data_IF_807202174031
#
_entry.id   IF_807202174031
#
_cell.length_a   1.000
_cell.length_b   1.000
_cell.length_c   1.000
_cell.angle_alpha   90.00
_cell.angle_beta   90.00
_cell.angle_gamma   90.00
#
_symmetry.space_group_name_H-M   'P 1'
#
loop_
_entity.id
_entity.type
_entity.pdbx_description
1 polymer ?
#
# COMPACT_ATOMS: atom_id res chain seq x y z
N UNK A 1 40.43 36.40 50.17
CA UNK A 1 40.87 35.33 48.89
C UNK A 1 39.48 34.81 48.80
N UNK A 2 38.51 34.86 47.96
CA UNK A 2 37.96 33.71 47.11
C UNK A 2 37.93 33.88 45.78
N UNK A 3 38.69 33.39 45.07
CA UNK A 3 38.90 33.03 43.54
C UNK A 3 37.44 32.65 43.35
N UNK A 4 36.39 33.55 42.52
CA UNK A 4 35.24 32.56 41.64
C UNK A 4 35.96 32.42 40.38
N UNK A 5 36.43 31.25 40.26
CA UNK A 5 36.86 30.95 39.07
C UNK A 5 36.02 30.11 38.24
N UNK A 6 34.76 30.90 37.51
CA UNK A 6 33.97 30.89 36.61
C UNK A 6 34.58 30.49 35.31
N UNK A 7 34.83 29.11 35.36
CA UNK A 7 35.05 28.92 33.86
C UNK A 7 33.72 29.04 33.13
N UNK A 8 34.37 29.83 32.07
CA UNK A 8 33.50 30.52 30.86
C UNK A 8 32.35 29.45 30.79
N UNK A 9 31.45 28.69 30.51
CA UNK A 9 30.48 28.09 30.15
C UNK A 9 31.20 28.44 28.21
N UNK A 10 31.49 27.31 27.90
CA UNK A 10 32.08 26.81 26.37
C UNK A 10 30.89 27.35 25.97
N UNK A 11 31.10 28.75 24.97
CA UNK A 11 30.16 29.15 24.11
C UNK A 11 30.29 28.35 23.23
N UNK A 12 30.15 27.14 22.90
CA UNK A 12 30.35 26.18 21.70
C UNK A 12 29.22 25.41 21.56
N UNK A 13 28.26 25.33 22.42
CA UNK A 13 26.64 24.27 22.38
C UNK A 13 26.00 25.76 21.68
N UNK A 14 25.78 25.64 20.24
CA UNK A 14 24.92 25.95 19.32
C UNK A 14 23.73 25.78 19.52
N UNK A 15 22.51 26.52 19.87
CA UNK A 15 21.68 26.24 20.43
C UNK A 15 20.40 25.92 19.43
N UNK A 16 21.12 26.03 17.91
CA UNK A 16 20.88 25.70 16.81
C UNK A 16 21.11 24.23 16.61
N UNK A 17 22.13 23.50 17.22
CA UNK A 17 22.52 22.17 17.17
C UNK A 17 21.27 21.10 17.38
N UNK A 18 20.41 20.89 17.84
CA UNK A 18 19.85 20.32 18.37
C UNK A 18 19.35 18.86 17.82
N UNK A 19 19.40 18.90 16.45
CA UNK A 19 19.47 17.11 16.27
C UNK A 19 21.29 17.15 15.24
N UNK A 20 21.29 16.02 15.64
CA UNK A 20 22.78 15.32 14.92
C UNK A 20 22.58 15.18 13.67
N UNK A 21 23.36 14.89 13.01
CA UNK A 21 24.10 14.35 11.80
C UNK A 21 23.08 13.28 11.05
N UNK A 22 23.57 12.30 12.10
CA UNK A 22 22.80 10.77 12.47
C UNK A 22 20.87 11.09 12.80
N UNK A 23 21.10 11.87 13.56
CA UNK A 23 19.17 12.03 13.80
C UNK A 23 18.35 12.79 12.55
N UNK A 24 18.82 13.18 11.52
CA UNK A 24 18.71 13.99 10.55
C UNK A 24 18.36 13.05 9.62
N UNK A 25 19.53 11.83 9.59
CA UNK A 25 20.05 10.75 8.61
C UNK A 25 18.77 9.58 8.62
N UNK A 26 18.49 9.40 10.17
CA UNK A 26 17.07 8.42 10.37
C UNK A 26 16.11 9.17 9.98
N UNK A 27 15.92 10.10 10.33
CA UNK A 27 14.39 11.17 9.80
C UNK A 27 14.38 10.74 8.28
N UNK A 28 15.29 11.20 7.20
CA UNK A 28 15.15 11.35 6.12
C UNK A 28 15.18 9.57 5.60
N UNK A 29 15.61 8.46 6.83
CA UNK A 29 15.54 7.37 6.02
C UNK A 29 13.84 6.86 6.10
N UNK A 30 13.42 7.42 6.95
CA UNK A 30 12.32 7.02 7.75
C UNK A 30 11.08 7.88 6.80
N UNK A 31 11.33 8.94 5.96
CA UNK A 31 10.82 9.32 4.71
C UNK A 31 10.86 8.84 3.55
N UNK A 32 11.81 8.25 3.41
CA UNK A 32 12.22 7.64 1.98
C UNK A 32 11.50 6.31 2.38
N UNK A 33 11.69 5.47 3.58
CA UNK A 33 11.12 4.18 3.75
C UNK A 33 9.32 4.33 3.41
N UNK A 34 8.68 5.35 3.76
CA UNK A 34 7.24 5.67 3.61
C UNK A 34 7.16 6.00 2.14
N UNK A 35 7.72 6.85 1.17
CA UNK A 35 7.69 7.10 0.18
C UNK A 35 7.44 6.01 -0.75
N UNK A 36 8.60 5.07 -0.17
CA UNK A 36 8.83 3.47 -1.02
C UNK A 36 7.49 2.81 -0.55
N UNK A 37 6.74 2.74 0.00
CA UNK A 37 5.67 2.08 0.77
C UNK A 37 3.97 2.49 0.12
N UNK A 38 4.66 3.85 -0.27
CA UNK A 38 3.40 4.06 -0.68
C UNK A 38 3.46 3.68 -2.34
N UNK A 39 4.84 4.38 -2.92
CA UNK A 39 5.16 4.14 -4.09
C UNK A 39 4.67 2.26 -4.47
N UNK A 40 5.18 1.43 -3.87
CA UNK A 40 4.84 0.21 -3.66
C UNK A 40 3.32 -0.28 -3.66
N UNK A 41 2.51 0.34 -2.91
CA UNK A 41 1.39 0.27 -2.98
C UNK A 41 0.73 1.05 -4.14
N UNK A 42 1.00 1.69 -5.03
CA UNK A 42 0.62 2.42 -6.01
C UNK A 42 0.82 1.44 -7.17
N UNK A 43 2.25 1.05 -7.39
CA UNK A 43 3.01 0.04 -8.20
C UNK A 43 1.71 -1.26 -8.47
N UNK A 44 0.93 -1.88 -7.23
CA UNK A 44 0.40 -3.08 -7.59
C UNK A 44 -0.71 -2.95 -7.85
N UNK A 45 -1.39 -1.99 -7.86
CA UNK A 45 -2.77 -1.86 -7.87
C UNK A 45 -2.85 -2.47 -9.45
N UNK A 46 -3.95 -3.90 -9.55
CA UNK A 46 -4.20 -4.34 -11.07
C UNK A 46 -4.76 -3.71 -12.10
N UNK A 47 -5.50 -2.60 -11.65
CA UNK A 47 -6.34 -1.67 -12.70
C UNK A 47 -4.94 -0.82 -13.38
N UNK A 48 -3.98 -0.76 -13.41
CA UNK A 48 -2.90 -0.38 -14.16
C UNK A 48 -2.39 -1.41 -15.41
N UNK A 49 -2.65 -2.95 -15.18
CA UNK A 49 -2.34 -3.72 -16.33
C UNK A 49 -3.51 -4.41 -17.02
N UNK A 50 -4.88 -3.99 -16.25
CA UNK A 50 -5.97 -4.61 -16.80
C UNK A 50 -6.69 -3.51 -17.62
N UNK A 51 -7.25 -3.43 -18.73
CA UNK A 51 -8.50 -2.88 -19.19
C UNK A 51 -9.24 -2.20 -18.32
N UNK A 52 -9.82 -0.58 -18.93
CA UNK A 52 -10.62 -0.12 -18.31
C UNK A 52 -12.48 -0.56 -17.92
N UNK A 53 -12.83 -2.10 -18.54
CA UNK A 53 -13.61 -2.59 -18.99
C UNK A 53 -13.86 -3.74 -17.45
N UNK A 54 -12.61 -4.18 -16.92
CA UNK A 54 -12.44 -5.17 -15.93
C UNK A 54 -11.92 -4.54 -14.71
N UNK A 55 -12.02 -3.29 -14.98
CA UNK A 55 -11.69 -2.39 -13.26
C UNK A 55 -13.03 -2.83 -12.17
N UNK A 56 -13.73 -2.83 -12.81
CA UNK A 56 -15.36 -2.94 -11.41
C UNK A 56 -15.27 -4.68 -11.55
N UNK A 57 -14.48 -5.49 -11.81
CA UNK A 57 -14.49 -6.82 -11.10
C UNK A 57 -13.68 -7.56 -10.09
N UNK A 58 -12.67 -6.14 -9.96
CA UNK A 58 -11.38 -6.09 -8.98
C UNK A 58 -11.66 -5.64 -8.04
N UNK A 59 -11.93 -6.25 -6.69
CA UNK A 59 -12.84 -6.11 -5.76
C UNK A 59 -11.26 -5.21 -5.13
N UNK A 60 -12.25 -4.61 -3.93
CA UNK A 60 -11.00 -3.10 -3.49
C UNK A 60 -9.91 -4.14 -2.62
N UNK A 61 -8.77 -4.27 -2.69
CA UNK A 61 -7.84 -4.55 -1.71
C UNK A 61 -7.13 -5.81 -2.64
N UNK A 62 -7.52 -6.59 -4.00
CA UNK A 62 -7.07 -7.31 -4.54
C UNK A 62 -5.36 -6.82 -5.31
N UNK A 63 -4.57 -7.51 -5.31
CA UNK A 63 -3.39 -6.92 -5.47
C UNK A 63 -3.16 -7.95 -6.80
N UNK A 64 -2.51 -7.47 -8.05
CA UNK A 64 -1.93 -8.51 -9.25
C UNK A 64 -1.41 -9.69 -8.91
N UNK A 65 -0.82 -9.63 -8.24
CA UNK A 65 -0.15 -11.53 -7.70
C UNK A 65 -1.40 -12.34 -7.28
N UNK A 66 -1.97 -11.67 -6.32
CA UNK A 66 -3.62 -12.27 -6.28
C UNK A 66 -4.56 -12.67 -7.06
N UNK A 67 -4.79 -11.80 -8.12
CA UNK A 67 -5.39 -12.50 -9.51
C UNK A 67 -4.30 -13.48 -10.21
N UNK A 68 -3.38 -13.21 -10.28
CA UNK A 68 -2.47 -14.18 -11.00
C UNK A 68 -2.52 -15.53 -10.55
N UNK A 69 -2.67 -15.69 -9.47
CA UNK A 69 -2.46 -16.80 -8.45
C UNK A 69 -3.69 -17.35 -8.74
N UNK A 70 -5.28 -16.43 -8.48
CA UNK A 70 -6.25 -17.39 -8.58
C UNK A 70 -6.67 -17.75 -9.80
N UNK A 71 -6.08 -16.87 -10.83
CA UNK A 71 -6.57 -17.26 -12.35
C UNK A 71 -6.02 -18.64 -12.61
N UNK A 72 -4.61 -18.70 -12.62
CA UNK A 72 -3.94 -20.24 -12.58
C UNK A 72 -4.25 -21.21 -11.90
N UNK A 73 -4.79 -21.21 -10.17
CA UNK A 73 -5.52 -21.87 -9.63
C UNK A 73 -6.85 -22.66 -10.19
N UNK A 74 -7.82 -21.47 -10.98
CA UNK A 74 -8.78 -21.53 -11.49
C UNK A 74 -8.46 -22.30 -13.09
N UNK A 75 -7.00 -22.58 -13.49
CA UNK A 75 -6.83 -22.78 -14.61
C UNK A 75 -6.72 -21.92 -16.00
N UNK A 76 -7.10 -20.79 -15.53
CA UNK A 76 -6.85 -19.76 -16.27
C UNK A 76 -5.79 -19.54 -17.10
N UNK A 77 -5.58 -18.98 -18.34
CA UNK A 77 -4.36 -18.87 -18.78
C UNK A 77 -3.94 -16.90 -18.84
N UNK A 78 -5.39 -16.42 -18.15
CA UNK A 78 -5.14 -14.92 -18.51
C UNK A 78 -6.42 -14.61 -17.29
N UNK A 79 -5.87 -13.28 -16.65
CA UNK A 79 -6.58 -13.13 -15.56
C UNK A 79 -8.12 -12.15 -16.22
N UNK A 80 -8.00 -11.49 -17.05
CA UNK A 80 -9.33 -11.15 -17.80
C UNK A 80 -10.65 -12.09 -18.10
N UNK A 81 -9.99 -13.56 -18.36
CA UNK A 81 -11.45 -14.51 -18.55
C UNK A 81 -11.77 -15.46 -17.21
N UNK A 82 -10.47 -15.20 -16.13
CA UNK A 82 -11.29 -15.98 -14.95
C UNK A 82 -12.14 -14.10 -14.07
N UNK A 83 -11.61 -13.26 -14.16
CA UNK A 83 -12.96 -11.99 -13.83
C UNK A 83 -13.87 -12.72 -14.32
N UNK A 84 -13.76 -11.94 -15.78
CA UNK A 84 -15.10 -12.54 -16.44
C UNK A 84 -16.09 -13.61 -16.02
N UNK A 85 -15.43 -15.00 -15.62
CA UNK A 85 -15.70 -16.22 -15.26
C UNK A 85 -16.51 -16.04 -13.61
N UNK A 86 -15.61 -15.36 -12.71
CA UNK A 86 -16.09 -14.83 -11.32
C UNK A 86 -17.58 -14.19 -11.42
N UNK A 87 -16.95 -13.06 -12.25
CA UNK A 87 -18.42 -12.23 -12.23
C UNK A 87 -19.80 -12.83 -13.18
N UNK A 88 -19.56 -13.27 -13.91
CA UNK A 88 -20.81 -14.52 -14.04
C UNK A 88 -21.52 -15.47 -13.22
N UNK A 89 -20.81 -15.81 -12.13
CA UNK A 89 -21.30 -16.88 -11.38
C UNK A 89 -21.43 -15.96 -10.44
N UNK A 90 -21.53 -14.71 -9.77
CA UNK A 90 -22.17 -13.44 -9.08
C UNK A 90 -23.50 -13.17 -9.77
N UNK A 91 -23.90 -12.88 -10.89
CA UNK A 91 -24.57 -12.24 -11.97
C UNK A 91 -25.97 -13.72 -11.32
N UNK A 92 -25.20 -15.06 -11.69
CA UNK A 92 -26.56 -16.47 -11.77
C UNK A 92 -26.87 -16.21 -10.02
N UNK A 93 -26.07 -15.91 -8.85
CA UNK A 93 -26.53 -16.53 -7.94
C UNK A 93 -27.15 -14.98 -7.52
N UNK A 94 -26.77 -13.83 -8.14
CA UNK A 94 -28.10 -12.84 -7.51
C UNK A 94 -29.39 -12.75 -8.52
N UNK A 95 -29.01 -13.47 -9.48
CA UNK A 95 -30.94 -13.89 -10.26
C UNK A 95 -31.38 -15.33 -9.46
N UNK A 96 -30.64 -16.32 -8.65
CA UNK A 96 -30.97 -17.35 -8.00
C UNK A 96 -31.75 -16.89 -6.81
N UNK A 97 -30.87 -16.18 -6.26
CA UNK A 97 -31.95 -15.12 -4.74
C UNK A 97 -33.50 -14.78 -4.70
N UNK A 98 -34.27 -14.60 -6.31
CA UNK A 98 -35.14 -14.31 -6.31
C UNK A 98 -36.69 -15.03 -6.16
N UNK A 99 -36.25 -16.78 -6.07
CA UNK A 99 -37.11 -17.76 -6.13
C UNK A 99 -37.50 -17.78 -5.22
N UNK A 100 -36.81 -17.88 -3.78
CA UNK A 100 -37.46 -17.96 -2.53
C UNK A 100 -37.85 -16.74 -1.92
N UNK A 101 -39.62 -16.78 -2.68
CA UNK A 101 -40.57 -16.09 -2.01
C UNK A 101 -41.56 -16.48 -2.91
N UNK A 102 -42.20 -17.54 -2.57
CA UNK A 102 -43.60 -17.63 -2.87
C UNK A 102 -44.16 -19.38 -2.88
N UNK A 103 -44.06 -20.03 -1.64
CA UNK A 103 -45.56 -20.41 -1.55
C UNK A 103 -45.83 -21.00 -0.19
#
# INVERSE_FOLDING_TARGET
>A
EWECQFGQPDFDDDPYDYFTEEELAEEQARSDQFNQEQLAAEQDDPRRKLAKEYHVMVEPGETWWVLERNAAAAGFWRVEDYLKWRHADLLLLDNSSGCCAHK
#
